data_IF_010994485102
#
_entry.id   IF_010994485102
#
_cell.length_a   1.000
_cell.length_b   1.000
_cell.length_c   1.000
_cell.angle_alpha   90.00
_cell.angle_beta   90.00
_cell.angle_gamma   90.00
#
_symmetry.space_group_name_H-M   'P 1'
#
loop_
_entity.id
_entity.type
_entity.pdbx_description
1 polymer ?
#
# COMPACT_ATOMS: atom_id res chain seq x y z
N UNK A 1 -23.60 25.37 11.14
CA UNK A 1 -23.91 24.44 11.99
C UNK A 1 -22.83 23.25 12.68
N UNK A 2 -22.00 24.38 13.67
CA UNK A 2 -20.49 24.03 14.06
C UNK A 2 -20.72 22.24 15.25
N UNK A 3 -20.29 21.44 15.33
CA UNK A 3 -20.68 20.25 16.44
C UNK A 3 -20.13 20.60 17.54
N UNK A 4 -20.24 20.75 18.87
CA UNK A 4 -19.81 20.94 20.13
C UNK A 4 -19.25 19.38 19.96
N UNK A 5 -18.08 19.18 20.36
CA UNK A 5 -17.70 17.93 21.10
C UNK A 5 -16.95 17.97 22.00
N UNK A 6 -17.47 16.47 23.07
CA UNK A 6 -17.25 16.68 24.38
C UNK A 6 -16.07 16.43 24.83
N UNK A 7 -14.97 16.92 25.25
CA UNK A 7 -13.66 16.36 26.08
C UNK A 7 -13.31 15.32 26.55
N UNK A 8 -13.11 14.17 25.54
CA UNK A 8 -13.08 12.80 26.11
C UNK A 8 -11.58 12.62 26.81
N UNK A 9 -11.48 12.56 27.90
CA UNK A 9 -9.99 12.52 28.78
C UNK A 9 -8.99 10.97 28.34
N UNK A 10 -7.93 11.79 27.55
CA UNK A 10 -7.10 10.57 27.02
C UNK A 10 -6.82 9.28 27.58
N UNK A 11 -6.71 8.01 27.92
CA UNK A 11 -6.80 6.64 28.90
C UNK A 11 -5.14 6.69 29.10
N UNK A 12 -4.39 6.70 30.14
CA UNK A 12 -2.98 6.16 30.11
C UNK A 12 -2.23 5.13 29.39
N UNK A 13 -3.08 4.63 28.24
CA UNK A 13 -2.33 3.71 27.30
C UNK A 13 -2.38 4.70 26.41
N UNK A 14 -3.24 5.40 26.00
CA UNK A 14 -3.14 6.70 24.73
C UNK A 14 -2.14 7.39 24.96
N UNK A 15 -1.34 7.78 25.71
CA UNK A 15 -0.58 8.53 26.66
C UNK A 15 0.71 7.86 26.21
N UNK A 16 0.54 6.52 27.01
CA UNK A 16 1.98 6.03 26.48
C UNK A 16 2.39 5.67 25.00
N UNK A 17 1.27 5.26 24.51
CA UNK A 17 0.93 4.90 22.63
C UNK A 17 1.86 6.13 22.08
N UNK A 18 1.36 7.34 22.86
CA UNK A 18 1.75 8.68 22.18
C UNK A 18 3.52 9.47 22.46
N UNK A 19 3.84 8.51 23.83
CA UNK A 19 5.25 8.51 24.07
C UNK A 19 5.96 7.82 23.74
N UNK A 20 5.39 6.59 23.28
CA UNK A 20 6.65 5.67 22.92
C UNK A 20 6.66 5.85 21.40
N UNK A 21 5.60 6.85 20.29
CA UNK A 21 5.68 7.23 19.19
C UNK A 21 7.02 7.98 19.16
N UNK A 22 6.36 9.29 19.83
CA UNK A 22 7.94 10.59 19.88
C UNK A 22 9.24 9.94 20.13
N UNK A 23 9.05 8.97 20.83
CA UNK A 23 10.85 8.83 21.49
C UNK A 23 10.94 7.96 20.31
N UNK A 24 10.25 7.03 19.41
CA UNK A 24 10.68 6.40 18.24
C UNK A 24 11.19 7.33 17.03
N UNK A 25 10.21 8.37 16.48
CA UNK A 25 10.84 9.87 15.92
C UNK A 25 11.65 10.10 16.12
N UNK A 26 11.24 11.03 17.60
CA UNK A 26 13.27 11.36 17.97
C UNK A 26 14.44 10.69 17.55
N UNK A 27 14.26 9.49 18.28
CA UNK A 27 15.81 8.18 17.86
C UNK A 27 15.98 8.30 16.31
N UNK A 28 14.55 8.16 15.50
CA UNK A 28 15.08 8.10 13.52
C UNK A 28 15.32 9.61 13.23
N UNK A 29 15.04 11.03 13.72
CA UNK A 29 15.01 11.89 13.24
C UNK A 29 15.62 13.07 14.40
N UNK A 30 16.78 13.21 14.70
CA UNK A 30 17.51 14.78 15.70
C UNK A 30 16.55 15.61 15.19
N UNK A 31 16.81 16.04 13.80
CA UNK A 31 16.15 17.33 13.23
C UNK A 31 14.95 17.72 13.63
N UNK A 32 13.92 16.50 13.83
CA UNK A 32 12.92 16.99 13.93
C UNK A 32 12.39 17.73 15.94
N UNK A 33 13.18 17.43 16.75
CA UNK A 33 13.20 18.16 18.15
C UNK A 33 14.02 19.72 17.53
N UNK A 34 14.71 19.19 16.94
CA UNK A 34 15.35 21.08 16.21
C UNK A 34 14.48 22.29 16.10
N UNK A 35 12.90 21.67 15.46
CA UNK A 35 12.00 22.52 15.27
C UNK A 35 11.14 22.83 16.47
N UNK A 36 11.00 21.94 17.12
CA UNK A 36 10.21 22.08 18.13
C UNK A 36 10.12 23.35 19.88
N UNK A 37 11.78 24.20 19.30
CA UNK A 37 11.80 25.04 20.11
C UNK A 37 12.94 24.70 21.65
N UNK A 38 13.70 23.90 21.59
CA UNK A 38 14.83 23.87 22.02
C UNK A 38 16.15 23.33 21.49
N UNK A 39 16.91 24.61 21.84
CA UNK A 39 18.03 24.01 21.11
C UNK A 39 19.29 23.45 22.28
N UNK A 40 19.80 22.42 21.65
CA UNK A 40 21.04 21.24 21.88
C UNK A 40 22.07 21.49 20.82
N UNK A 41 23.26 22.12 20.90
CA UNK A 41 24.11 21.93 19.86
C UNK A 41 25.21 20.48 19.70
N UNK A 42 25.21 19.60 19.06
CA UNK A 42 25.79 18.82 18.25
C UNK A 42 26.56 17.96 19.44
N UNK A 43 25.51 17.58 20.58
CA UNK A 43 25.88 16.27 21.37
C UNK A 43 24.80 15.41 21.05
N UNK A 44 25.37 13.90 21.00
CA UNK A 44 23.94 12.75 21.60
C UNK A 44 23.75 12.99 22.61
N UNK A 45 22.45 13.19 22.96
CA UNK A 45 21.43 13.08 23.99
C UNK A 45 21.54 12.13 24.82
N UNK A 46 21.88 12.38 25.91
CA UNK A 46 21.49 11.74 27.07
C UNK A 46 20.51 11.13 27.48
N UNK A 47 19.93 10.26 28.76
CA UNK A 47 18.58 9.45 28.71
C UNK A 47 17.92 10.40 29.27
N UNK A 48 18.66 11.70 30.56
CA UNK A 48 17.94 12.44 30.86
C UNK A 48 17.37 13.86 29.92
N UNK A 49 18.26 14.18 29.17
CA UNK A 49 17.85 15.23 28.64
C UNK A 49 16.37 14.30 27.22
N UNK A 50 16.14 12.98 27.54
CA UNK A 50 15.43 12.36 26.74
C UNK A 50 14.08 12.42 27.70
N UNK A 51 14.39 12.10 28.80
CA UNK A 51 13.19 12.33 29.71
C UNK A 51 12.57 13.79 30.10
N UNK A 52 13.78 14.40 30.18
CA UNK A 52 13.09 16.39 30.33
C UNK A 52 12.13 16.73 29.48
N UNK A 53 12.86 16.14 27.99
CA UNK A 53 12.42 16.46 26.28
C UNK A 53 10.01 15.68 26.80
N UNK A 54 10.60 14.81 26.91
CA UNK A 54 9.26 14.00 27.06
C UNK A 54 8.19 14.43 28.75
N UNK A 55 8.96 14.99 29.53
CA UNK A 55 8.21 15.87 30.36
C UNK A 55 7.58 17.02 30.28
N UNK A 56 8.69 17.55 29.11
CA UNK A 56 7.89 18.83 28.86
C UNK A 56 6.90 18.77 27.29
N UNK A 57 7.20 17.98 26.88
CA UNK A 57 6.11 17.56 25.79
C UNK A 57 5.23 17.30 26.74
N UNK A 58 4.53 16.27 27.66
CA UNK A 58 3.85 15.95 28.63
C UNK A 58 2.96 17.38 29.28
N UNK A 59 3.57 18.14 29.51
CA UNK A 59 2.98 19.48 29.95
C UNK A 59 2.88 20.26 28.75
N UNK A 60 2.99 20.51 27.67
CA UNK A 60 2.50 21.22 26.59
C UNK A 60 1.20 20.40 26.48
N UNK A 61 1.24 19.20 26.15
CA UNK A 61 -0.11 17.97 25.40
C UNK A 61 -0.85 18.49 26.98
N UNK A 62 -0.98 18.74 27.95
CA UNK A 62 -1.98 18.21 29.24
C UNK A 62 -2.11 20.03 28.97
N UNK A 63 -1.48 20.78 28.68
CA UNK A 63 -2.08 22.47 28.70
C UNK A 63 -2.87 22.54 27.60
N UNK A 64 -2.74 22.12 26.45
CA UNK A 64 -3.07 22.59 25.03
C UNK A 64 -3.57 21.38 24.72
N UNK A 65 -4.58 20.95 24.22
CA UNK A 65 -5.42 19.75 23.23
C UNK A 65 -5.61 19.33 22.05
N UNK A 66 -5.56 20.78 21.58
CA UNK A 66 -5.62 21.33 20.28
C UNK A 66 -4.20 21.37 19.55
N UNK A 67 -2.69 21.34 20.19
CA UNK A 67 -1.67 20.92 20.01
C UNK A 67 -1.52 19.62 19.43
N UNK A 68 -2.03 18.73 20.60
CA UNK A 68 -2.32 17.32 19.69
C UNK A 68 -2.62 16.62 18.53
N UNK A 69 -3.89 17.90 18.34
CA UNK A 69 -4.95 17.15 17.21
C UNK A 69 -4.16 17.82 15.71
N UNK A 70 -3.27 18.62 16.17
CA UNK A 70 -2.38 19.24 14.63
C UNK A 70 -1.67 18.08 14.51
N UNK A 71 -1.09 17.43 15.07
CA UNK A 71 -0.64 16.24 14.74
C UNK A 71 -0.88 14.80 14.64
N UNK A 72 -1.90 14.93 14.92
CA UNK A 72 -3.45 13.81 14.81
C UNK A 72 -4.06 14.11 13.56
N UNK A 73 -4.10 15.07 12.89
CA UNK A 73 -4.90 15.24 11.59
C UNK A 73 -4.10 14.16 10.19
N UNK A 74 -3.78 13.54 11.04
CA UNK A 74 -2.38 13.03 9.80
C UNK A 74 -2.74 11.19 10.03
N UNK A 75 -3.41 11.09 10.92
CA UNK A 75 -4.23 9.84 11.77
C UNK A 75 -5.33 9.23 11.34
N UNK A 76 -6.09 9.50 10.22
CA UNK A 76 -6.83 8.70 10.07
C UNK A 76 -6.67 7.35 9.08
N UNK A 77 -5.79 7.58 9.02
CA UNK A 77 -5.10 6.21 8.00
C UNK A 77 -4.81 5.04 8.92
N UNK A 78 -5.89 3.92 8.11
CA UNK A 78 -5.49 2.36 8.97
C UNK A 78 -3.95 2.44 8.78
N UNK A 79 -3.18 2.29 10.49
CA UNK A 79 -1.70 1.63 10.04
C UNK A 79 -1.67 0.19 9.74
N UNK A 80 -1.70 0.19 8.24
CA UNK A 80 -1.08 -1.28 8.20
C UNK A 80 -0.31 -2.32 8.95
N UNK A 81 -0.71 -2.92 9.61
CA UNK A 81 0.43 -4.00 10.25
C UNK A 81 1.28 -4.67 9.59
N UNK A 82 2.36 -4.77 9.47
CA UNK A 82 3.55 -5.72 8.79
C UNK A 82 2.60 -7.02 8.68
N UNK A 83 2.32 -7.69 9.46
CA UNK A 83 1.38 -8.92 9.83
C UNK A 83 0.30 -9.25 8.68
N UNK A 84 -0.48 -7.68 8.66
CA UNK A 84 -1.59 -8.16 7.63
C UNK A 84 -0.65 -7.82 5.86
N UNK A 85 0.19 -7.21 5.95
CA UNK A 85 0.82 -7.11 4.35
C UNK A 85 1.25 -8.71 4.16
N UNK A 86 1.89 -9.31 5.16
CA UNK A 86 2.60 -10.52 5.10
C UNK A 86 1.61 -11.26 4.70
N UNK A 87 0.44 -11.46 5.07
CA UNK A 87 -0.64 -12.01 4.98
C UNK A 87 -1.72 -12.15 3.67
N UNK A 88 -1.21 -10.59 3.44
CA UNK A 88 -1.91 -10.41 2.05
C UNK A 88 -1.07 -10.97 1.04
N UNK A 89 0.16 -10.86 1.15
CA UNK A 89 1.45 -11.20 0.08
C UNK A 89 0.75 -12.77 0.05
N UNK A 90 1.05 -13.34 1.09
CA UNK A 90 0.92 -14.66 0.79
C UNK A 90 -0.69 -15.49 0.27
N UNK A 91 -1.29 -14.52 0.37
CA UNK A 91 -2.89 -14.91 -0.52
C UNK A 91 -2.70 -13.98 -1.82
N UNK A 92 -2.03 -12.99 -2.35
CA UNK A 92 -1.80 -12.79 -3.24
C UNK A 92 -0.69 -13.97 -4.31
N UNK A 93 -0.02 -14.64 -3.34
CA UNK A 93 0.78 -15.29 -4.58
C UNK A 93 0.04 -16.77 -4.38
N UNK A 94 -0.61 -16.63 -3.70
CA UNK A 94 -1.40 -18.23 -3.80
C UNK A 94 -2.54 -17.86 -4.91
N UNK A 95 -2.93 -16.72 -4.77
CA UNK A 95 -4.36 -16.20 -6.39
C UNK A 95 -3.41 -16.69 -7.29
N UNK A 96 -2.01 -15.74 -7.90
CA UNK A 96 -1.41 -15.88 -9.07
C UNK A 96 -0.73 -17.25 -9.02
N UNK A 97 -0.48 -17.97 -8.08
CA UNK A 97 0.16 -19.44 -8.71
C UNK A 97 -1.22 -20.61 -9.06
N UNK A 98 -2.54 -20.18 -8.22
CA UNK A 98 -3.42 -21.33 -8.50
C UNK A 98 -4.27 -20.95 -10.01
N UNK A 99 -3.91 -19.91 -10.45
CA UNK A 99 -4.50 -19.10 -11.75
C UNK A 99 -3.45 -19.09 -12.79
N UNK A 100 -3.99 -19.34 -14.23
CA UNK A 100 -2.85 -19.17 -15.40
C UNK A 100 -3.07 -17.72 -15.75
N UNK A 101 -3.70 -16.35 -15.26
CA UNK A 101 -3.51 -15.48 -15.40
C UNK A 101 -4.17 -14.59 -14.56
N UNK A 102 -3.59 -13.34 -13.95
CA UNK A 102 -4.29 -12.52 -12.96
C UNK A 102 -4.09 -10.94 -13.33
N UNK A 103 -5.39 -10.44 -13.01
CA UNK A 103 -5.57 -8.74 -13.40
C UNK A 103 -5.68 -8.18 -12.15
N UNK A 104 -4.46 -7.85 -11.21
CA UNK A 104 -4.76 -6.79 -9.90
C UNK A 104 -5.70 -5.13 -10.70
N UNK A 105 -6.90 -4.82 -10.22
CA UNK A 105 -7.32 -3.54 -10.86
C UNK A 105 -7.75 -3.04 -9.73
N UNK A 106 -8.28 -1.66 -10.47
CA UNK A 106 -9.50 -0.52 -9.40
C UNK A 106 -10.56 -0.29 -10.47
N UNK A 107 -11.62 -0.63 -10.33
CA UNK A 107 -13.08 -0.30 -10.77
C UNK A 107 -13.08 1.23 -11.90
N UNK A 108 -12.49 2.26 -10.82
CA UNK A 108 -12.86 3.15 -11.52
C UNK A 108 -11.10 3.77 -13.02
N UNK A 109 -10.32 2.87 -13.12
CA UNK A 109 -9.15 2.90 -13.70
C UNK A 109 -9.39 2.83 -15.15
N UNK A 110 -8.83 3.63 -15.82
CA UNK A 110 -9.20 3.61 -17.39
C UNK A 110 -8.02 2.50 -17.91
N UNK A 111 -6.80 2.57 -17.28
CA UNK A 111 -5.63 1.84 -17.85
C UNK A 111 -6.19 0.29 -17.86
N UNK A 112 -6.52 -0.06 -16.14
CA UNK A 112 -7.52 -1.61 -15.92
C UNK A 112 -8.12 -1.80 -17.45
N UNK A 113 -9.31 -0.57 -17.96
CA UNK A 113 -10.45 -1.35 -18.93
C UNK A 113 -9.77 -1.89 -20.23
N UNK A 114 -8.71 -1.04 -19.78
CA UNK A 114 -7.71 -1.24 -21.42
C UNK A 114 -7.41 -2.96 -21.49
N UNK A 115 -6.98 -3.55 -20.29
CA UNK A 115 -6.35 -4.56 -20.44
C UNK A 115 -6.99 -5.60 -20.10
N UNK A 116 -8.55 -5.14 -19.43
CA UNK A 116 -9.67 -6.33 -19.34
C UNK A 116 -10.43 -6.67 -20.76
N UNK A 117 -10.38 -5.47 -21.43
CA UNK A 117 -10.73 -5.36 -23.13
C UNK A 117 -10.34 -6.23 -23.85
N UNK A 118 -8.71 -5.93 -23.72
CA UNK A 118 -7.42 -7.08 -24.76
C UNK A 118 -7.90 -8.24 -24.11
N UNK A 119 -7.75 -8.56 -22.66
CA UNK A 119 -7.47 -10.04 -22.64
C UNK A 119 -9.61 -10.30 -22.85
N UNK A 120 -10.53 -9.84 -22.88
CA UNK A 120 -12.01 -10.29 -23.46
C UNK A 120 -11.68 -10.36 -25.35
N UNK A 121 -11.30 -9.53 -25.65
CA UNK A 121 -10.92 -9.50 -27.22
C UNK A 121 -10.15 -10.82 -27.83
N UNK A 122 -9.08 -11.30 -26.54
CA UNK A 122 -8.29 -12.58 -26.65
C UNK A 122 -9.17 -13.81 -26.13
N UNK A 123 -9.78 -13.34 -25.84
CA UNK A 123 -10.76 -14.64 -25.04
C UNK A 123 -9.77 -15.38 -23.86
N UNK A 124 -9.39 -14.31 -22.91
CA UNK A 124 -8.87 -14.96 -21.63
C UNK A 124 -9.53 -15.58 -20.95
N UNK A 125 -8.87 -16.82 -20.35
CA UNK A 125 -9.65 -16.61 -18.90
C UNK A 125 -8.48 -16.49 -17.74
N UNK A 126 -8.59 -15.78 -17.18
CA UNK A 126 -7.91 -14.85 -15.85
C UNK A 126 -9.30 -14.39 -14.80
N UNK A 127 -8.09 -14.53 -13.62
CA UNK A 127 -8.78 -14.29 -12.25
C UNK A 127 -8.96 -12.46 -12.21
N UNK A 128 -9.81 -12.07 -11.69
CA UNK A 128 -9.77 -10.50 -11.55
C UNK A 128 -9.49 -9.57 -10.19
N UNK A 129 -9.47 -9.31 -9.73
CA UNK A 129 -9.35 -8.55 -7.92
C UNK A 129 -9.38 -7.33 -8.44
N UNK A 130 -10.92 -6.56 -7.86
CA UNK A 130 -10.57 -5.08 -7.45
C UNK A 130 -10.27 -4.59 -6.32
N UNK A 131 -9.64 -4.59 -6.29
CA UNK A 131 -8.85 -3.65 -5.28
C UNK A 131 -9.56 -2.47 -4.23
N UNK A 132 -10.15 -1.82 -4.69
CA UNK A 132 -11.48 -0.95 -4.17
C UNK A 132 -12.66 -1.16 -3.74
N UNK A 133 -12.58 -2.81 -3.84
CA UNK A 133 -13.84 -3.45 -3.53
C UNK A 133 -14.18 -4.27 -2.46
N UNK A 134 -12.26 -4.64 -2.67
CA UNK A 134 -12.12 -5.66 -1.31
C UNK A 134 -11.74 -4.95 0.16
N UNK A 135 -12.08 -5.80 0.92
CA UNK A 135 -12.12 -5.17 2.31
C UNK A 135 -10.80 -5.07 2.97
N UNK A 136 -9.90 -6.02 2.29
CA UNK A 136 -8.25 -5.84 2.28
C UNK A 136 -7.52 -5.10 1.17
N UNK A 137 -8.02 -4.31 0.02
CA UNK A 137 -7.21 -4.17 -0.63
C UNK A 137 -5.72 -3.24 -0.74
N UNK A 138 -5.83 -2.28 0.27
CA UNK A 138 -4.69 -1.62 0.84
C UNK A 138 -3.43 -2.57 1.36
N UNK A 139 -3.95 -3.59 1.77
CA UNK A 139 -2.88 -4.32 2.21
C UNK A 139 -2.06 -5.12 0.84
N UNK A 140 -3.46 -5.34 -0.13
CA UNK A 140 -3.26 -6.20 -1.05
C UNK A 140 -2.18 -5.30 -2.30
N UNK A 141 -2.53 -3.87 -1.79
CA UNK A 141 -1.15 -3.04 -2.82
C UNK A 141 -0.08 -2.87 -2.39
N UNK A 142 0.16 -3.16 -0.68
CA UNK A 142 1.05 -2.59 -0.21
C UNK A 142 2.04 -4.05 -0.43
N UNK A 143 1.22 -5.01 -0.55
CA UNK A 143 2.51 -6.51 -0.85
C UNK A 143 2.30 -6.34 -2.51
N UNK A 144 1.68 -6.05 -3.05
CA UNK A 144 2.37 -6.08 -4.53
C UNK A 144 3.28 -5.19 -4.79
N UNK A 145 2.99 -3.96 -4.27
CA UNK A 145 4.50 -2.80 -4.12
C UNK A 145 5.88 -3.64 -3.67
N UNK A 146 5.54 -4.28 -2.66
CA UNK A 146 6.51 -4.87 -2.03
C UNK A 146 7.18 -6.29 -2.73
N UNK A 147 6.42 -7.19 -3.21
CA UNK A 147 6.96 -8.15 -4.16
C UNK A 147 7.40 -7.79 -5.74
N UNK A 148 6.59 -6.52 -5.98
CA UNK A 148 7.04 -6.36 -7.44
C UNK A 148 7.59 -5.16 -7.59
N UNK A 149 7.71 -4.35 -6.78
CA UNK A 149 7.83 -2.57 -7.08
C UNK A 149 7.29 -1.90 -7.09
N UNK A 150 5.76 -2.03 -8.05
CA UNK A 150 4.50 -1.68 -8.42
C UNK A 150 3.71 -1.51 -7.47
N UNK A 151 3.47 -0.35 -6.97
CA UNK A 151 2.52 0.29 -6.81
C UNK A 151 1.13 0.48 -7.45
N UNK A 152 1.13 0.57 -8.77
CA UNK A 152 0.23 1.04 -9.28
C UNK A 152 -0.92 -0.10 -9.81
N UNK A 153 -2.11 0.27 -10.19
CA UNK A 153 -2.64 -0.75 -11.11
C UNK A 153 -3.00 -0.25 -12.62
N UNK A 154 -3.17 -1.30 -13.88
CA UNK A 154 -3.41 -2.64 -13.36
C UNK A 154 -2.35 -3.31 -13.37
N UNK A 155 -2.03 -4.36 -12.15
CA UNK A 155 -0.74 -5.31 -12.05
C UNK A 155 -1.32 -6.70 -12.69
N UNK A 156 -0.30 -7.43 -13.28
CA UNK A 156 -0.66 -8.33 -14.30
C UNK A 156 0.67 -9.19 -14.33
N UNK A 157 -0.33 -10.33 -14.05
CA UNK A 157 0.55 -12.15 -13.83
C UNK A 157 -0.15 -12.81 -15.22
N UNK A 158 0.74 -13.51 -15.41
CA UNK A 158 0.86 -14.78 -16.50
C UNK A 158 1.33 -15.98 -15.80
N UNK A 159 1.36 -17.05 -16.32
CA UNK A 159 1.54 -18.43 -15.88
C UNK A 159 2.56 -17.78 -13.91
N UNK A 160 2.03 -17.36 -13.12
CA UNK A 160 2.82 -17.01 -12.14
C UNK A 160 3.96 -15.95 -12.00
N UNK A 161 4.49 -15.24 -13.67
CA UNK A 161 5.24 -14.31 -13.88
C UNK A 161 4.63 -13.11 -13.63
N UNK A 162 5.52 -12.08 -13.31
CA UNK A 162 4.57 -10.45 -13.06
C UNK A 162 5.21 -10.03 -14.29
N UNK A 163 4.33 -9.02 -15.10
CA UNK A 163 3.74 -8.21 -16.50
C UNK A 163 4.27 -6.94 -16.46
N UNK A 164 3.74 -6.71 -15.19
CA UNK A 164 3.75 -5.44 -15.27
C UNK A 164 2.31 -4.61 -15.54
N UNK A 165 2.43 -2.98 -15.61
CA UNK A 165 0.79 -2.57 -16.01
C UNK A 165 0.57 -2.59 -16.96
N UNK A 166 -0.47 -1.70 -17.75
CA UNK A 166 -1.22 -1.84 -19.00
C UNK A 166 -0.04 -1.55 -19.81
N UNK A 167 1.13 -0.61 -19.78
CA UNK A 167 1.71 -0.60 -21.14
C UNK A 167 2.71 -1.56 -21.19
N UNK A 168 2.98 -2.30 -20.58
CA UNK A 168 4.02 -3.85 -20.19
C UNK A 168 3.02 -4.43 -21.31
N UNK A 169 1.41 -4.99 -21.33
CA UNK A 169 0.78 -5.57 -21.63
C UNK A 169 0.70 -5.52 -22.96
N UNK A 170 0.25 -4.26 -23.64
CA UNK A 170 0.44 -3.53 -24.54
C UNK A 170 1.49 -3.71 -25.53
N UNK A 171 2.89 -3.54 -25.18
CA UNK A 171 3.77 -3.68 -25.67
C UNK A 171 4.34 -4.62 -26.06
N UNK A 172 4.17 -6.18 -24.73
CA UNK A 172 4.05 -7.19 -25.40
C UNK A 172 2.99 -8.35 -26.52
N UNK A 173 1.74 -7.25 -26.40
CA UNK A 173 0.96 -7.33 -27.38
C UNK A 173 1.15 -6.88 -29.06
N UNK A 174 1.44 -6.31 -28.84
CA UNK A 174 2.54 -5.37 -30.16
C UNK A 174 3.46 -6.08 -30.88
N UNK A 175 4.36 -6.86 -29.83
CA UNK A 175 5.44 -7.63 -30.48
C UNK A 175 5.24 -9.02 -30.13
N UNK A 176 3.84 -9.81 -30.63
CA UNK A 176 3.32 -10.93 -30.79
C UNK A 176 3.64 -11.69 -29.51
N UNK A 177 4.22 -11.26 -28.48
CA UNK A 177 4.68 -12.12 -27.45
C UNK A 177 3.57 -12.71 -26.40
N UNK A 178 2.70 -11.54 -26.06
CA UNK A 178 1.41 -11.94 -24.97
C UNK A 178 0.76 -13.44 -25.37
N UNK A 179 0.00 -13.67 -26.70
CA UNK A 179 -0.79 -14.74 -26.80
C UNK A 179 0.18 -16.25 -26.83
N UNK A 180 1.71 -16.00 -27.03
CA UNK A 180 2.22 -17.31 -26.55
C UNK A 180 2.45 -17.22 -25.35
N UNK A 181 2.76 -16.81 -24.87
CA UNK A 181 2.51 -16.40 -22.91
C UNK A 181 1.21 -17.23 -22.77
N UNK A 182 0.32 -16.83 -22.83
CA UNK A 182 -1.58 -16.61 -22.39
C UNK A 182 -1.58 -18.08 -22.77
N UNK A 183 -1.21 -18.88 -24.00
CA UNK A 183 -1.34 -20.00 -24.47
C UNK A 183 -0.27 -20.91 -23.28
N UNK A 184 0.90 -20.70 -23.37
CA UNK A 184 1.69 -21.55 -22.63
C UNK A 184 0.50 -21.34 -21.52
N UNK A 185 0.57 -20.48 -20.34
CA UNK A 185 -0.21 -20.48 -19.17
C UNK A 185 -1.72 -21.18 -19.56
N UNK A 186 -2.08 -21.48 -20.58
CA UNK A 186 -3.34 -22.44 -20.31
C UNK A 186 -4.27 -21.73 -20.31
N UNK A 187 -4.08 -20.09 -20.67
CA UNK A 187 -5.04 -18.92 -20.39
C UNK A 187 -6.01 -18.52 -21.52
N UNK A 188 -5.40 -18.66 -22.75
CA UNK A 188 -6.42 -19.07 -23.69
C UNK A 188 -6.69 -20.73 -24.61
N UNK A 189 -7.61 -20.90 -24.48
CA UNK A 189 -8.36 -21.90 -25.76
C UNK A 189 -7.45 -22.43 -26.45
N UNK A 190 -6.81 -22.98 -26.97
CA UNK A 190 -6.46 -23.68 -28.18
C UNK A 190 -7.42 -23.64 -29.72
N UNK A 191 -8.37 -22.49 -30.18
CA UNK A 191 -8.81 -22.54 -31.03
C UNK A 191 -7.49 -22.33 -32.26
N UNK A 192 -7.23 -23.11 -32.56
CA UNK A 192 -6.27 -23.81 -34.10
C UNK A 192 -6.87 -23.09 -35.08
N UNK A 193 -8.00 -22.04 -34.77
CA UNK A 193 -8.51 -21.45 -36.79
C UNK A 193 -7.94 -20.02 -36.58
N UNK A 194 -7.16 -19.67 -35.90
CA UNK A 194 -6.03 -18.31 -36.19
C UNK A 194 -4.64 -17.82 -35.91
N UNK A 195 -4.33 -18.77 -36.36
CA UNK A 195 -2.82 -19.52 -36.60
C UNK A 195 -2.33 -19.71 -38.26
N UNK A 196 -3.71 -19.77 -38.86
CA UNK A 196 -3.68 -19.84 -40.67
C UNK A 196 -3.69 -18.97 -41.35
N UNK A 197 -3.48 -17.98 -41.33
CA UNK A 197 -3.44 -16.48 -42.07
C UNK A 197 -2.68 -15.59 -42.59
N UNK A 198 -1.20 -16.16 -41.78
CA UNK A 198 0.26 -15.14 -42.34
C UNK A 198 0.73 -16.05 -42.93
#
# INVERSE_FOLDING_TARGET
MGTVWSGKQLSEEDIQMALSNVKQIVSANPAVVFRMGTVWSGKQLSEEDIQMALSNVKQIVSANPAVAFRMGTVWSGKQLSEEDIQMALSNVKQIVSANPAVVFSKTYCGYCKRVKQLFSELNVAYKLLELDEESNGDEIQSALKEWTGQSTVPNVFIAGKHIGGCDAVMEKHRAGKLVPMLTEAGAIGNNSAQLSSI
#
